data_IF_547881797235
#
_entry.id   IF_547881797235
#
_cell.length_a   1.000
_cell.length_b   1.000
_cell.length_c   1.000
_cell.angle_alpha   90.00
_cell.angle_beta   90.00
_cell.angle_gamma   90.00
#
_symmetry.space_group_name_H-M   'P 1'
#
loop_
_entity.id
_entity.type
_entity.pdbx_description
1 polymer ?
#
# COMPACT_ATOMS: atom_id res chain seq x y z
N UNK A 1 19.37 -26.35 -5.57
CA UNK A 1 18.60 -26.08 -4.65
C UNK A 1 17.14 -24.97 -5.00
N UNK A 2 15.75 -25.67 -5.42
CA UNK A 2 14.90 -24.84 -5.33
C UNK A 2 14.57 -23.88 -4.30
N UNK A 3 15.10 -22.81 -4.08
CA UNK A 3 14.89 -21.70 -3.43
C UNK A 3 13.74 -20.76 -3.80
N UNK A 4 12.67 -21.50 -3.18
CA UNK A 4 11.24 -21.08 -3.07
C UNK A 4 11.18 -19.70 -2.32
N UNK A 5 10.84 -18.58 -2.83
CA UNK A 5 10.57 -17.41 -1.75
C UNK A 5 9.28 -16.95 -1.74
N UNK A 6 8.40 -17.84 0.10
CA UNK A 6 7.13 -17.79 0.02
C UNK A 6 6.78 -16.10 0.60
N UNK A 7 5.46 -15.66 0.46
CA UNK A 7 5.30 -14.63 1.34
C UNK A 7 5.09 -15.16 2.54
N UNK A 8 5.93 -14.27 3.68
CA UNK A 8 6.31 -14.70 4.83
C UNK A 8 4.75 -14.68 5.84
N UNK A 9 4.35 -15.87 6.00
CA UNK A 9 3.31 -16.74 7.17
C UNK A 9 2.95 -15.62 8.30
N UNK A 10 4.26 -15.22 8.56
CA UNK A 10 3.96 -14.29 10.02
C UNK A 10 3.49 -12.71 10.01
N UNK A 11 3.39 -12.40 8.67
CA UNK A 11 3.76 -10.72 7.82
C UNK A 11 1.97 -10.45 8.28
N UNK A 12 0.93 -10.10 9.17
CA UNK A 12 0.04 -9.85 9.20
C UNK A 12 -0.85 -8.70 8.41
N UNK A 13 0.27 -8.20 8.16
CA UNK A 13 -0.69 -6.69 7.27
C UNK A 13 0.22 -7.05 5.84
N UNK A 14 1.41 -6.88 5.57
CA UNK A 14 1.92 -6.99 4.37
C UNK A 14 1.71 -7.79 2.73
N UNK A 15 1.74 -8.91 3.95
CA UNK A 15 1.14 -10.45 3.17
C UNK A 15 -0.20 -10.39 2.42
N UNK A 16 -0.90 -10.31 3.27
CA UNK A 16 -2.58 -10.05 2.65
C UNK A 16 -2.75 -9.69 1.92
N UNK A 17 -2.10 -8.13 1.92
CA UNK A 17 -2.21 -7.45 0.91
C UNK A 17 -1.82 -7.91 -0.40
N UNK A 18 -0.31 -8.53 -0.42
CA UNK A 18 0.32 -9.29 -1.45
C UNK A 18 -0.28 -10.32 -2.19
N UNK A 19 -0.83 -11.20 -1.04
CA UNK A 19 -2.32 -12.13 -1.59
C UNK A 19 -2.92 -11.58 -2.51
N UNK A 20 -3.63 -10.66 -2.07
CA UNK A 20 -4.77 -10.52 -2.71
C UNK A 20 -3.92 -9.19 -4.09
N UNK A 21 -3.08 -9.28 -3.84
CA UNK A 21 -2.99 -8.80 -5.32
C UNK A 21 -1.96 -9.72 -6.50
N UNK A 22 -1.47 -10.66 -5.80
CA UNK A 22 -0.99 -11.73 -6.76
C UNK A 22 -2.40 -12.59 -7.46
N UNK A 23 -3.21 -12.83 -6.66
CA UNK A 23 -4.83 -13.33 -7.00
C UNK A 23 -5.01 -12.73 -8.43
N UNK A 24 -5.09 -11.12 -8.77
CA UNK A 24 -5.63 -10.13 -9.08
C UNK A 24 -5.01 -10.03 -10.73
N UNK A 25 -3.26 -10.52 -10.20
CA UNK A 25 -2.21 -9.97 -11.08
C UNK A 25 -1.65 -11.23 -12.01
N UNK A 26 -2.22 -11.07 -13.51
CA UNK A 26 -2.71 -11.80 -14.70
C UNK A 26 -0.78 -12.03 -15.24
N UNK A 27 -0.26 -12.65 -14.19
CA UNK A 27 1.32 -12.66 -14.19
C UNK A 27 1.98 -14.34 -15.29
N UNK A 28 3.13 -13.96 -16.37
CA UNK A 28 3.39 -14.71 -17.31
C UNK A 28 4.88 -15.04 -17.37
N UNK A 29 5.49 -16.31 -16.74
CA UNK A 29 6.83 -16.65 -17.42
C UNK A 29 7.49 -15.45 -18.13
N UNK A 30 8.46 -14.64 -18.21
CA UNK A 30 9.31 -13.86 -19.39
C UNK A 30 9.07 -12.51 -18.80
N UNK A 31 7.37 -12.34 -18.39
CA UNK A 31 7.33 -11.03 -18.14
C UNK A 31 8.11 -9.80 -17.56
N UNK A 32 8.14 -8.49 -18.06
CA UNK A 32 8.61 -7.60 -17.43
C UNK A 32 7.56 -6.83 -16.57
N UNK A 33 8.16 -6.63 -15.27
CA UNK A 33 7.38 -5.84 -14.35
C UNK A 33 8.04 -4.58 -13.39
N UNK A 34 7.64 -3.67 -13.32
CA UNK A 34 7.89 -2.75 -12.12
C UNK A 34 7.03 -3.05 -10.93
N UNK A 35 7.53 -2.96 -9.81
CA UNK A 35 6.93 -3.43 -8.58
C UNK A 35 7.56 -1.76 -7.47
N UNK A 36 6.29 -0.85 -7.27
CA UNK A 36 6.68 0.45 -6.66
C UNK A 36 6.34 0.16 -5.24
N UNK A 37 7.02 1.27 -4.44
CA UNK A 37 6.66 0.69 -2.98
C UNK A 37 6.85 -0.50 -2.66
N UNK A 38 8.25 -0.82 -3.05
CA UNK A 38 8.73 -2.32 -2.94
C UNK A 38 9.01 -2.85 -1.39
N UNK A 39 9.24 -1.55 -0.66
CA UNK A 39 9.90 -2.12 1.17
C UNK A 39 10.84 -3.23 1.03
N UNK A 40 10.62 -4.00 2.04
CA UNK A 40 11.57 -5.36 1.81
C UNK A 40 11.24 -6.40 0.61
N UNK A 41 10.60 -6.30 -0.18
CA UNK A 41 10.87 -7.09 -1.73
C UNK A 41 9.48 -7.76 -1.85
N UNK A 42 8.08 -7.58 -0.56
CA UNK A 42 6.80 -8.64 -0.67
C UNK A 42 5.86 -7.53 -1.51
N UNK A 43 5.80 -7.69 -2.38
CA UNK A 43 5.63 -9.52 -3.57
C UNK A 43 6.60 -9.46 -4.08
N UNK A 44 7.62 -8.20 -4.52
CA UNK A 44 8.92 -8.45 -5.79
C UNK A 44 9.39 -10.01 -5.74
N UNK A 45 9.70 -10.44 -4.72
CA UNK A 45 10.42 -12.04 -4.74
C UNK A 45 9.74 -12.86 -5.20
N UNK A 46 8.20 -13.17 -4.77
CA UNK A 46 7.39 -13.99 -5.33
C UNK A 46 7.49 -13.57 -6.76
N UNK A 47 7.04 -12.25 -7.53
CA UNK A 47 7.10 -12.08 -8.81
C UNK A 47 8.32 -12.32 -9.50
N UNK A 48 9.26 -12.31 -9.45
CA UNK A 48 10.66 -12.34 -9.70
C UNK A 48 10.80 -14.14 -10.02
N UNK A 49 10.17 -14.98 -9.12
CA UNK A 49 10.21 -16.36 -8.98
C UNK A 49 9.16 -17.01 -10.23
N UNK A 50 8.34 -16.28 -10.16
CA UNK A 50 6.92 -16.75 -11.32
C UNK A 50 7.76 -15.79 -12.94
N UNK A 51 7.87 -15.12 -12.74
CA UNK A 51 8.46 -14.48 -14.46
C UNK A 51 9.66 -15.26 -14.94
N UNK A 52 10.67 -16.22 -13.78
CA UNK A 52 11.68 -16.61 -14.19
C UNK A 52 12.48 -16.41 -14.92
N UNK A 53 13.98 -16.50 -15.44
CA UNK A 53 15.25 -16.04 -16.13
C UNK A 53 14.79 -15.24 -17.29
N UNK A 54 13.54 -15.78 -17.85
CA UNK A 54 13.31 -14.90 -19.58
C UNK A 54 12.68 -13.44 -18.75
N UNK A 55 12.33 -13.54 -17.92
CA UNK A 55 11.80 -12.07 -17.12
C UNK A 55 12.92 -10.97 -16.43
N UNK A 56 11.97 -9.96 -16.25
CA UNK A 56 13.04 -9.08 -15.17
C UNK A 56 11.50 -8.21 -14.29
N UNK A 57 12.24 -7.86 -13.41
CA UNK A 57 11.49 -7.63 -11.76
C UNK A 57 12.44 -5.81 -11.62
N UNK A 58 11.81 -4.84 -11.55
CA UNK A 58 12.61 -4.10 -10.86
C UNK A 58 11.67 -3.38 -9.93
N UNK A 59 12.16 -3.72 -8.64
CA UNK A 59 11.70 -3.09 -7.78
C UNK A 59 12.11 -1.92 -7.10
N UNK A 60 11.71 -0.73 -6.97
CA UNK A 60 11.86 0.39 -6.59
C UNK A 60 10.87 0.83 -5.22
N UNK A 61 11.60 1.55 -4.57
CA UNK A 61 11.33 2.34 -2.99
C UNK A 61 12.22 3.28 -2.76
N UNK A 62 11.48 4.84 -1.27
CA UNK A 62 12.39 5.67 -1.44
C UNK A 62 13.19 5.30 -0.51
N UNK A 63 12.96 4.35 0.37
CA UNK A 63 13.46 3.91 1.69
C UNK A 63 14.60 3.11 1.17
N UNK A 64 15.64 3.49 1.36
CA UNK A 64 16.96 2.92 0.67
C UNK A 64 17.55 2.14 1.83
N UNK A 65 17.35 1.92 3.28
CA UNK A 65 17.41 0.79 4.38
C UNK A 65 16.50 -0.35 4.32
N UNK A 66 15.18 0.13 3.41
CA UNK A 66 14.45 -1.57 2.64
C UNK A 66 15.23 -1.88 1.37
N UNK A 67 15.17 -1.20 0.58
CA UNK A 67 15.91 -1.74 -0.46
C UNK A 67 17.49 -2.32 -0.29
N UNK A 68 18.29 -1.90 0.82
CA UNK A 68 19.82 -2.62 1.14
C UNK A 68 19.49 -3.81 1.88
N UNK A 69 18.04 -4.17 2.51
CA UNK A 69 17.87 -4.98 3.00
C UNK A 69 17.21 -6.47 2.06
N UNK A 70 16.61 -5.71 1.19
CA UNK A 70 15.95 -6.37 -0.31
C UNK A 70 16.84 -7.33 -0.72
N UNK A 71 17.93 -6.66 -0.81
CA UNK A 71 19.11 -7.39 -2.07
C UNK A 71 20.12 -7.79 -1.19
N UNK A 72 20.88 -7.23 0.50
CA UNK A 72 20.66 -8.59 1.18
C UNK A 72 20.31 -9.80 1.51
N UNK A 73 18.89 -9.86 1.43
CA UNK A 73 17.54 -11.00 1.53
C UNK A 73 17.89 -12.28 -0.03
N UNK A 74 17.77 -11.08 -0.89
CA UNK A 74 18.37 -11.62 -2.13
C UNK A 74 19.27 -12.39 -2.50
N UNK A 75 20.59 -11.98 -2.07
CA UNK A 75 21.92 -12.16 -2.29
C UNK A 75 22.40 -12.41 -4.03
N UNK A 76 22.88 -13.84 -4.42
CA UNK A 76 22.77 -14.49 -5.68
C UNK A 76 21.93 -15.09 -6.27
N UNK A 77 20.46 -15.09 -5.60
CA UNK A 77 19.32 -15.22 -5.84
C UNK A 77 18.58 -14.39 -6.97
N UNK A 78 17.70 -15.44 -7.77
CA UNK A 78 17.14 -14.35 -8.43
C UNK A 78 17.58 -13.05 -9.70
N UNK A 79 19.03 -13.33 -10.04
CA UNK A 79 19.40 -12.00 -11.10
C UNK A 79 18.84 -11.50 -11.72
N UNK A 80 17.61 -12.05 -12.18
CA UNK A 80 16.31 -10.73 -13.04
C UNK A 80 16.06 -10.32 -11.91
N UNK A 81 15.90 -10.04 -10.90
CA UNK A 81 15.29 -9.01 -10.12
C UNK A 81 16.19 -8.32 -9.61
N UNK A 82 15.98 -6.40 -10.10
CA UNK A 82 16.55 -5.54 -9.26
C UNK A 82 15.75 -4.76 -8.24
N UNK A 83 16.53 -4.35 -7.05
CA UNK A 83 16.03 -3.29 -6.41
C UNK A 83 16.65 -1.83 -6.17
N UNK A 84 15.82 -1.05 -6.74
CA UNK A 84 16.71 0.64 -6.70
C UNK A 84 15.85 1.22 -5.71
N UNK A 85 16.49 2.03 -5.18
CA UNK A 85 16.07 3.37 -4.36
C UNK A 85 15.73 4.57 -5.59
N UNK A 86 14.46 5.03 -5.17
CA UNK A 86 13.51 5.87 -5.70
C UNK A 86 12.26 6.25 -5.19
N UNK A 87 12.40 7.69 -5.98
CA UNK A 87 10.79 8.28 -5.76
C UNK A 87 9.70 7.45 -6.95
N UNK A 88 8.75 6.55 -6.63
CA UNK A 88 7.78 6.52 -7.67
C UNK A 88 6.89 7.59 -8.37
N UNK A 89 7.09 8.91 -7.90
CA UNK A 89 6.26 9.99 -8.26
C UNK A 89 7.17 10.22 -9.31
N UNK A 90 8.37 9.98 -9.43
CA UNK A 90 9.21 11.31 -10.52
C UNK A 90 10.50 10.11 -11.30
N UNK A 91 9.83 8.67 -11.90
CA UNK A 91 10.46 7.77 -12.14
C UNK A 91 11.43 8.42 -13.71
N UNK A 92 12.15 8.11 -13.96
CA UNK A 92 12.90 8.72 -14.91
C UNK A 92 12.26 8.36 -16.55
N UNK A 93 12.14 9.20 -17.26
CA UNK A 93 11.57 8.54 -18.69
C UNK A 93 12.61 7.88 -19.26
N UNK A 94 13.54 7.40 -19.18
CA UNK A 94 13.92 6.48 -20.21
C UNK A 94 13.81 5.11 -19.21
N UNK A 95 13.77 4.73 -18.72
CA UNK A 95 13.20 3.71 -17.75
C UNK A 95 12.06 2.87 -18.97
N UNK A 96 12.06 1.58 -19.63
CA UNK A 96 10.98 0.70 -20.65
C UNK A 96 9.62 0.86 -19.99
N UNK A 97 9.12 0.46 -20.92
CA UNK A 97 7.67 0.14 -20.51
C UNK A 97 7.82 -1.17 -20.24
N UNK A 98 6.83 -1.53 -19.23
CA UNK A 98 6.51 -2.79 -18.48
C UNK A 98 5.29 -3.94 -19.14
N UNK A 99 5.02 -4.81 -18.49
CA UNK A 99 3.96 -5.62 -19.11
C UNK A 99 3.41 -5.94 -17.82
N UNK A 100 3.74 -5.53 -16.85
CA UNK A 100 2.84 -5.61 -15.47
C UNK A 100 3.24 -4.43 -14.42
N UNK A 101 2.68 -3.56 -13.59
CA UNK A 101 2.56 -2.90 -12.80
C UNK A 101 2.14 -3.30 -11.81
N UNK A 102 3.09 -3.43 -10.80
CA UNK A 102 2.29 -3.57 -9.14
C UNK A 102 2.74 -2.74 -8.18
N UNK A 103 2.14 -2.96 -6.84
CA UNK A 103 2.35 -1.66 -5.63
C UNK A 103 1.58 -2.41 -4.72
N UNK A 104 2.40 -3.27 -3.82
CA UNK A 104 1.62 -3.72 -2.22
C UNK A 104 1.51 -2.16 -1.63
N UNK A 105 0.52 -2.21 -0.85
CA UNK A 105 0.53 -1.07 0.23
C UNK A 105 0.80 0.18 -0.56
N UNK A 106 0.58 0.56 -1.94
CA UNK A 106 1.60 1.55 -1.84
C UNK A 106 0.40 3.13 -2.67
N UNK A 107 -0.49 3.04 -3.27
CA UNK A 107 -1.38 4.18 -3.64
C UNK A 107 -1.89 4.97 -2.78
N UNK A 108 -1.66 4.88 -1.34
CA UNK A 108 -1.72 5.86 -0.18
C UNK A 108 -0.52 7.14 -0.46
N UNK A 109 0.49 6.61 -1.01
CA UNK A 109 1.33 7.27 -0.97
C UNK A 109 1.49 8.35 -2.33
N UNK A 110 0.60 8.41 -3.36
CA UNK A 110 0.01 9.10 -4.34
C UNK A 110 -0.28 10.39 -4.46
N UNK A 111 0.08 11.02 -3.22
CA UNK A 111 -0.18 12.30 -2.91
C UNK A 111 0.95 13.47 -3.28
N UNK A 112 0.36 15.02 -3.61
CA UNK A 112 -0.86 15.39 -3.12
C UNK A 112 -2.07 14.87 -4.38
N UNK A 113 -1.70 14.83 -5.36
CA UNK A 113 -2.51 14.84 -6.90
C UNK A 113 -2.49 13.06 -7.47
N UNK A 114 -3.17 12.21 -6.35
CA UNK A 114 -3.14 10.74 -6.87
C UNK A 114 -3.36 10.53 -8.43
N UNK A 115 -4.20 11.15 -8.93
CA UNK A 115 -4.81 11.00 -9.99
C UNK A 115 -3.64 11.41 -11.04
N UNK A 116 -2.94 12.68 -11.09
CA UNK A 116 -1.80 12.97 -11.60
C UNK A 116 -0.73 11.99 -11.52
N UNK A 117 -0.17 11.19 -10.52
CA UNK A 117 0.66 10.43 -10.27
C UNK A 117 0.26 9.00 -10.80
N UNK A 118 -0.75 8.73 -10.87
CA UNK A 118 -0.95 7.50 -11.16
C UNK A 118 -1.45 7.41 -12.79
N UNK A 119 -1.60 8.60 -13.20
CA UNK A 119 -1.23 8.76 -14.94
C UNK A 119 0.28 8.82 -15.17
N UNK A 120 1.24 9.63 -14.59
CA UNK A 120 2.49 9.31 -14.93
C UNK A 120 3.01 8.08 -14.76
N UNK A 121 2.74 6.82 -13.67
CA UNK A 121 3.06 6.05 -13.61
C UNK A 121 2.53 4.68 -14.66
N UNK A 122 0.89 5.13 -15.09
CA UNK A 122 1.16 4.32 -16.69
C UNK A 122 1.52 5.05 -17.78
N UNK A 123 2.01 5.71 -17.98
CA UNK A 123 2.75 6.29 -19.04
C UNK A 123 4.36 4.77 -19.11
N UNK A 124 4.73 4.28 -17.72
CA UNK A 124 5.57 3.22 -18.24
C UNK A 124 4.88 1.33 -18.04
N UNK A 125 3.43 1.59 -18.42
CA UNK A 125 2.60 0.82 -18.74
C UNK A 125 2.80 0.44 -20.26
N UNK A 126 2.86 -1.17 -20.82
CA UNK A 126 3.21 -1.50 -21.93
C UNK A 126 1.58 -0.89 -22.63
N UNK A 127 1.03 -0.96 -23.83
CA UNK A 127 -0.13 -1.50 -24.66
C UNK A 127 -0.69 -2.84 -24.18
N UNK A 128 -1.65 -2.91 -23.57
CA UNK A 128 -2.44 -3.77 -23.22
C UNK A 128 -1.89 -4.95 -22.07
N UNK A 129 -0.92 -3.59 -21.24
CA UNK A 129 -0.34 -4.69 -19.68
C UNK A 129 -1.64 -4.23 -18.79
N UNK A 130 -1.26 -4.64 -17.48
CA UNK A 130 -1.72 -4.43 -16.17
C UNK A 130 -1.70 -3.65 -15.59
N UNK A 131 -2.30 -2.73 -14.66
CA UNK A 131 -1.50 -2.26 -13.59
C UNK A 131 -2.42 -3.21 -12.20
N UNK A 132 -1.64 -3.37 -10.98
CA UNK A 132 -2.34 -3.79 -9.84
C UNK A 132 -1.87 -3.22 -8.69
N UNK A 133 -2.67 -2.41 -7.90
CA UNK A 133 -2.32 -1.62 -6.79
C UNK A 133 -3.45 -2.40 -5.43
N UNK A 134 -2.47 -2.08 -4.50
CA UNK A 134 -3.67 -2.36 -3.06
C UNK A 134 -3.59 -1.08 -2.04
N UNK A 135 -4.18 -1.21 -1.34
CA UNK A 135 -3.50 -0.41 -0.35
C UNK A 135 -4.83 -0.52 0.88
N UNK A 136 -5.02 0.48 2.18
CA UNK A 136 -6.23 0.47 3.17
C UNK A 136 -6.67 1.51 2.53
N UNK A 137 -7.91 1.19 1.97
CA UNK A 137 -8.84 2.78 1.72
C UNK A 137 -9.71 2.87 3.45
N UNK A 138 -10.64 3.75 2.63
CA UNK A 138 -11.26 4.91 3.51
C UNK A 138 -12.38 3.41 4.23
N UNK A 139 -12.69 3.67 5.37
CA UNK A 139 -13.21 3.05 6.83
C UNK A 139 -12.02 1.98 7.28
N UNK A 140 -10.76 1.88 6.81
CA UNK A 140 -10.10 1.28 7.70
C UNK A 140 -10.09 2.02 9.14
N UNK A 141 -9.97 0.82 10.23
CA UNK A 141 -9.61 1.30 11.25
C UNK A 141 -10.86 2.56 12.09
N UNK A 142 -11.97 2.07 11.37
CA UNK A 142 -13.27 3.03 11.40
C UNK A 142 -13.75 2.84 13.03
N UNK A 143 -13.68 1.82 13.91
CA UNK A 143 -14.30 2.03 15.07
C UNK A 143 -13.04 2.12 16.17
N UNK A 144 -11.82 2.49 15.78
CA UNK A 144 -11.04 3.03 16.26
C UNK A 144 -11.17 4.46 16.42
N UNK A 145 -11.33 5.05 14.94
CA UNK A 145 -11.63 6.80 14.88
C UNK A 145 -12.86 6.95 15.53
N UNK A 146 -13.95 6.16 15.23
CA UNK A 146 -14.71 6.61 16.39
C UNK A 146 -14.95 6.89 17.42
N UNK A 147 -14.26 6.30 18.17
CA UNK A 147 -13.94 5.90 19.92
C UNK A 147 -12.85 7.35 19.75
N UNK A 148 -11.63 7.43 18.80
CA UNK A 148 -11.02 8.52 19.57
C UNK A 148 -12.12 9.94 19.34
N UNK A 149 -12.46 10.12 18.03
CA UNK A 149 -13.41 10.99 17.99
C UNK A 149 -14.58 11.61 19.27
N UNK A 150 -15.06 10.25 20.25
CA UNK A 150 -15.94 10.94 21.02
C UNK A 150 -15.04 10.79 22.39
N UNK A 151 -13.78 10.62 22.55
CA UNK A 151 -13.33 11.19 23.66
C UNK A 151 -12.75 12.41 23.42
N UNK A 152 -13.04 12.93 22.18
CA UNK A 152 -12.00 14.36 21.68
C UNK A 152 -13.21 15.30 22.04
N UNK A 153 -14.36 14.60 21.81
CA UNK A 153 -15.25 15.58 21.88
C UNK A 153 -15.77 15.80 23.50
N UNK A 154 -15.45 14.01 24.38
CA UNK A 154 -16.06 14.72 25.58
C UNK A 154 -15.14 15.54 26.30
N UNK A 155 -13.73 15.18 25.59
CA UNK A 155 -12.85 16.47 26.25
C UNK A 155 -12.79 17.94 25.89
N UNK A 156 -13.63 18.18 24.70
CA UNK A 156 -13.71 19.68 23.89
C UNK A 156 -12.45 19.84 22.88
N UNK A 157 -11.78 18.68 22.41
CA UNK A 157 -11.18 18.90 21.86
C UNK A 157 -11.21 19.21 20.22
N UNK A 158 -11.99 19.97 20.09
CA UNK A 158 -12.40 20.25 18.38
C UNK A 158 -11.51 20.26 17.31
N UNK A 159 -10.50 21.35 17.68
CA UNK A 159 -9.29 21.86 16.64
C UNK A 159 -8.64 19.69 16.34
N UNK A 160 -8.54 18.97 17.11
CA UNK A 160 -7.80 18.09 17.05
C UNK A 160 -8.60 16.88 16.39
N UNK A 161 -9.92 17.25 16.75
CA UNK A 161 -10.89 16.03 15.72
C UNK A 161 -11.30 16.47 14.97
N UNK A 162 -10.89 17.87 14.24
CA UNK A 162 -11.46 18.32 12.92
C UNK A 162 -10.10 18.19 12.02
N UNK A 163 -8.77 18.07 12.69
CA UNK A 163 -7.54 18.12 11.89
C UNK A 163 -7.39 16.17 11.37
N UNK A 164 -7.91 15.21 12.62
CA UNK A 164 -8.57 13.68 12.33
C UNK A 164 -9.66 13.57 11.52
N UNK A 165 -10.67 14.23 11.19
CA UNK A 165 -11.75 14.03 10.24
C UNK A 165 -10.95 14.67 8.92
N UNK A 166 -10.04 15.43 8.74
CA UNK A 166 -9.70 15.90 7.35
C UNK A 166 -8.22 15.01 6.97
N UNK A 167 -7.79 14.10 8.34
CA UNK A 167 -6.91 13.03 7.69
C UNK A 167 -7.58 12.08 7.32
N UNK A 168 -9.03 11.59 7.94
CA UNK A 168 -9.18 10.57 7.45
C UNK A 168 -10.14 10.96 6.37
N UNK A 169 -10.48 11.81 5.69
CA UNK A 169 -11.30 11.93 4.54
C UNK A 169 -9.90 12.00 3.31
N UNK A 170 -8.94 12.09 3.87
CA UNK A 170 -7.96 12.33 2.54
C UNK A 170 -7.48 10.66 1.81
N UNK A 171 -8.58 9.89 2.93
CA UNK A 171 -7.86 8.19 2.66
C UNK A 171 -8.57 8.06 1.24
N UNK A 172 -8.25 7.37 -0.07
CA UNK A 172 -8.61 6.90 -0.97
C UNK A 172 -9.95 6.04 -0.85
N UNK A 173 -11.06 5.78 -1.85
CA UNK A 173 -12.02 4.68 -1.64
C UNK A 173 -11.53 3.77 -2.57
N UNK A 174 -12.60 3.03 -2.89
CA UNK A 174 -12.96 2.20 -3.92
C UNK A 174 -13.75 2.84 -5.16
N UNK A 175 -14.45 3.75 -4.68
CA UNK A 175 -14.98 4.20 -5.35
C UNK A 175 -14.07 5.79 -6.35
N UNK A 176 -13.33 6.45 -5.55
CA UNK A 176 -12.34 6.92 -6.28
C UNK A 176 -10.83 6.24 -6.97
N UNK A 177 -11.29 5.09 -6.67
CA UNK A 177 -9.67 4.30 -7.34
C UNK A 177 -10.04 3.59 -8.74
N UNK A 178 -11.50 3.47 -8.24
CA UNK A 178 -12.17 2.69 -10.09
C UNK A 178 -12.18 4.10 -10.95
N UNK A 179 -12.78 5.55 -10.53
CA UNK A 179 -13.24 6.82 -11.07
C UNK A 179 -11.57 6.86 -11.48
N UNK A 180 -10.85 7.43 -11.00
CA UNK A 180 -9.01 7.64 -11.61
C UNK A 180 -8.96 6.98 -12.52
N UNK A 181 -8.86 5.54 -12.60
CA UNK A 181 -8.26 3.96 -13.32
C UNK A 181 -9.44 4.33 -14.73
N UNK A 182 -10.48 4.51 -14.52
CA UNK A 182 -11.84 5.27 -16.12
C UNK A 182 -11.07 6.28 -16.73
N UNK A 183 -10.88 7.18 -15.33
CA UNK A 183 -10.91 8.33 -16.11
C UNK A 183 -9.27 8.69 -17.24
N UNK A 184 -8.53 7.69 -16.84
CA UNK A 184 -7.40 7.47 -17.09
C UNK A 184 -7.30 6.86 -18.38
N UNK A 185 -8.26 6.23 -18.65
CA UNK A 185 -8.48 5.27 -19.73
C UNK A 185 -8.51 4.36 -19.47
N UNK A 186 -8.20 3.29 -18.80
CA UNK A 186 -7.92 1.63 -18.35
C UNK A 186 -9.50 1.29 -18.54
N UNK A 187 -8.85 0.05 -19.48
CA UNK A 187 -9.72 -0.90 -19.36
C UNK A 187 -9.87 -1.98 -18.55
N UNK A 188 -11.50 -3.00 -18.51
CA UNK A 188 -11.43 -4.34 -17.53
C UNK A 188 -10.97 -3.49 -16.43
N UNK A 189 -11.80 -2.57 -15.26
CA UNK A 189 -11.16 -1.81 -14.56
C UNK A 189 -11.86 -2.39 -13.34
N UNK A 190 -11.30 -3.08 -12.65
CA UNK A 190 -11.68 -3.72 -11.11
C UNK A 190 -11.41 -3.23 -10.13
N UNK A 191 -12.06 -3.47 -8.85
CA UNK A 191 -11.93 -2.62 -7.86
C UNK A 191 -12.57 -3.36 -6.63
N UNK A 192 -12.07 -4.02 -5.92
CA UNK A 192 -12.62 -4.84 -4.91
C UNK A 192 -11.99 -4.30 -3.59
N UNK A 193 -12.66 -4.60 -2.40
CA UNK A 193 -12.36 -4.16 -1.07
C UNK A 193 -13.17 -5.55 0.01
N UNK A 194 -12.30 -6.01 0.72
CA UNK A 194 -12.24 -6.96 1.58
C UNK A 194 -11.67 -6.67 3.14
N UNK A 195 -12.56 -6.58 4.26
CA UNK A 195 -12.24 -6.64 5.63
C UNK A 195 -10.86 -7.35 5.86
N UNK A 196 -10.21 -6.78 6.35
CA UNK A 196 -8.72 -7.44 7.18
C UNK A 196 -8.01 -7.21 8.38
N UNK A 197 -8.93 -8.49 9.34
CA UNK A 197 -8.46 -7.98 10.75
C UNK A 197 -7.02 -7.70 11.51
N UNK A 198 -7.07 -7.21 11.74
CA UNK A 198 -5.28 -6.80 12.28
C UNK A 198 -5.35 -6.92 13.97
N UNK A 199 -5.06 -7.83 14.46
CA UNK A 199 -4.65 -8.43 15.61
C UNK A 199 -3.98 -7.33 16.38
N UNK A 200 -4.26 -6.62 17.38
CA UNK A 200 -4.19 -5.47 18.07
C UNK A 200 -3.94 -6.22 19.69
N UNK A 201 -3.08 -6.32 20.74
CA UNK A 201 -3.19 -6.29 22.03
C UNK A 201 -4.10 -4.80 23.32
N UNK A 202 -3.81 -5.30 24.48
CA UNK A 202 -3.89 -3.87 25.21
C UNK A 202 -3.33 -2.87 25.70
N UNK A 203 -3.36 -2.19 25.79
CA UNK A 203 -2.74 -0.86 26.59
C UNK A 203 -1.20 -0.25 25.60
N UNK A 204 -0.24 -1.11 26.25
CA UNK A 204 1.07 -0.92 25.40
C UNK A 204 1.09 -1.44 24.66
N UNK A 205 0.59 -2.47 24.25
CA UNK A 205 0.71 -3.61 23.05
C UNK A 205 -0.21 -2.78 21.77
N UNK A 206 -0.80 -2.16 22.29
CA UNK A 206 -1.70 -1.04 21.35
C UNK A 206 -0.89 0.01 20.78
N UNK A 207 -0.20 0.34 21.50
CA UNK A 207 0.35 1.95 21.38
C UNK A 207 1.62 1.60 20.94
N UNK A 208 2.23 0.75 21.33
CA UNK A 208 3.67 0.28 20.65
C UNK A 208 3.57 -0.98 18.93
N UNK A 209 2.28 -1.17 18.33
CA UNK A 209 1.79 -2.14 17.56
C UNK A 209 2.48 -1.73 16.73
N UNK A 210 3.52 -2.06 15.82
CA UNK A 210 4.53 -1.80 14.71
C UNK A 210 3.62 -1.00 13.46
N UNK A 211 2.51 -1.64 12.99
CA UNK A 211 1.81 -1.10 12.12
C UNK A 211 1.05 0.43 12.57
N UNK A 212 0.68 0.09 13.83
CA UNK A 212 0.01 1.22 14.17
C UNK A 212 0.95 2.89 14.46
N UNK A 213 2.25 2.09 14.82
CA UNK A 213 3.10 3.32 14.85
C UNK A 213 4.01 3.29 13.62
N UNK A 214 4.45 4.14 13.30
CA UNK A 214 4.88 4.71 11.80
C UNK A 214 3.75 4.79 10.78
N UNK A 215 2.46 4.98 11.27
CA UNK A 215 1.48 5.53 10.39
C UNK A 215 0.49 6.00 11.22
N UNK A 216 -0.78 4.90 11.68
CA UNK A 216 -1.93 5.67 11.84
C UNK A 216 -2.30 6.08 13.64
N UNK A 217 -0.98 5.58 14.32
CA UNK A 217 -1.42 6.41 15.30
C UNK A 217 -0.99 7.60 15.81
N UNK A 218 0.98 7.52 14.56
CA UNK A 218 1.36 9.43 14.43
C UNK A 218 0.87 9.71 13.93
N UNK A 219 -0.19 9.91 12.89
CA UNK A 219 -1.06 10.82 12.41
C UNK A 219 -2.23 11.07 13.12
N UNK A 220 -2.79 10.42 14.17
CA UNK A 220 -3.47 11.15 15.41
C UNK A 220 -2.31 11.84 16.32
N UNK A 221 -1.39 11.32 16.86
CA UNK A 221 -0.47 12.28 17.71
C UNK A 221 -0.32 14.05 16.85
N UNK A 222 0.29 13.43 15.52
CA UNK A 222 -0.14 14.90 14.85
C UNK A 222 -1.10 15.88 14.39
N UNK A 223 -2.49 15.40 14.67
CA UNK A 223 -3.35 16.26 15.09
C UNK A 223 -3.24 17.37 16.61
N UNK A 224 -2.12 16.86 17.44
CA UNK A 224 -2.52 17.60 18.64
C UNK A 224 -0.69 18.18 18.45
N UNK A 225 -1.22 19.66 18.94
CA UNK A 225 0.19 20.95 19.06
C UNK A 225 0.73 20.60 20.40
N UNK A 226 0.30 19.86 21.44
CA UNK A 226 0.63 19.66 22.52
C UNK A 226 0.69 18.21 22.67
N UNK A 227 2.31 17.71 22.82
CA UNK A 227 2.27 16.38 22.84
C UNK A 227 2.11 15.52 23.94
N UNK A 228 2.79 16.07 25.08
CA UNK A 228 1.87 15.82 26.23
C UNK A 228 0.41 15.34 26.53
N UNK A 229 -0.39 16.32 26.30
CA UNK A 229 -2.04 15.84 25.76
C UNK A 229 -1.90 15.19 24.97
N UNK A 230 -1.43 14.76 23.88
CA UNK A 230 -1.43 13.31 23.25
C UNK A 230 -1.39 11.92 23.74
N UNK A 231 -0.03 12.36 24.23
CA UNK A 231 0.48 10.80 25.00
C UNK A 231 -0.41 10.62 26.40
N UNK A 232 -0.95 11.69 27.20
CA UNK A 232 -1.83 11.46 27.72
C UNK A 232 -3.37 10.93 27.21
N UNK A 233 -3.82 11.24 26.35
CA UNK A 233 -5.37 11.15 25.12
C UNK A 233 -4.85 9.67 25.37
N UNK A 234 -3.73 9.26 24.38
CA UNK A 234 -4.02 7.95 23.72
C UNK A 234 -3.74 7.28 24.64
N UNK A 235 -3.02 7.38 25.77
CA UNK A 235 -2.37 6.07 27.26
C UNK A 235 -4.63 6.26 27.91
N UNK A 236 -5.12 6.96 27.56
CA UNK A 236 -6.19 6.92 28.12
C UNK A 236 -7.33 6.05 27.08
N UNK A 237 -7.20 5.91 25.44
CA UNK A 237 -7.79 5.26 24.68
C UNK A 237 -7.29 3.77 24.69
N UNK A 238 -5.80 3.69 24.99
CA UNK A 238 -5.63 2.42 24.96
C UNK A 238 -5.70 1.64 26.46
N UNK A 239 -6.21 1.85 27.40
CA UNK A 239 -7.29 1.03 28.38
C UNK A 239 -8.50 0.86 28.19
N UNK A 240 -8.87 0.87 27.29
CA UNK A 240 -10.51 0.54 26.83
C UNK A 240 -10.36 0.15 25.42
N UNK A 241 -9.45 -0.25 25.09
CA UNK A 241 -9.23 -1.23 23.14
C UNK A 241 -10.20 -2.53 23.09
N UNK A 242 -10.62 -2.44 24.62
CA UNK A 242 -11.89 -3.98 24.11
C UNK A 242 -13.22 -2.71 23.42
N UNK A 243 -13.23 -1.66 23.44
CA UNK A 243 -14.69 -0.93 23.22
C UNK A 243 -14.62 -0.59 21.36
N UNK A 244 -13.27 -0.74 20.90
CA UNK A 244 -13.13 -0.56 19.50
C UNK A 244 -12.35 -2.16 18.45
N UNK A 245 -11.99 -2.67 19.11
CA UNK A 245 -11.32 -3.95 18.58
C UNK A 245 -12.45 -5.15 18.85
N UNK A 246 -12.52 -5.99 17.31
CA UNK A 246 -11.40 -6.05 16.73
C UNK A 246 -10.95 -5.14 15.50
N UNK A 247 -10.04 -5.03 15.26
CA UNK A 247 -9.60 -3.86 14.06
C UNK A 247 -9.81 -4.38 12.90
N UNK A 248 -10.44 -3.82 11.94
CA UNK A 248 -10.33 -4.25 10.56
C UNK A 248 -10.12 -2.76 9.45
N UNK A 249 -8.64 -3.21 8.89
CA UNK A 249 -8.70 -2.39 7.77
C UNK A 249 -9.40 -3.09 6.59
N UNK A 250 -9.77 -2.07 5.58
CA UNK A 250 -10.34 -2.34 4.39
C UNK A 250 -9.60 -2.38 3.29
N UNK A 251 -9.01 -3.68 2.92
CA UNK A 251 -8.21 -4.11 2.34
C UNK A 251 -9.05 -4.13 0.34
N UNK A 252 -8.45 -2.55 0.02
CA UNK A 252 -8.04 -2.62 -1.45
C UNK A 252 -7.60 -2.93 -2.41
N UNK A 253 -7.98 -3.68 -3.35
CA UNK A 253 -7.11 -4.12 -4.46
C UNK A 253 -7.81 -3.35 -5.44
N UNK A 254 -6.57 -2.68 -6.54
CA UNK A 254 -7.02 -2.25 -7.89
C UNK A 254 -6.82 -2.58 -9.08
N UNK A 255 -7.00 -3.49 -9.69
CA UNK A 255 -6.25 -3.25 -11.22
C UNK A 255 -7.47 -2.49 -12.91
N UNK A 256 -6.44 -2.65 -13.20
CA UNK A 256 -6.98 -2.15 -15.22
C UNK A 256 -5.97 -2.54 -16.39
N UNK A 257 -6.28 -2.04 -17.36
CA UNK A 257 -5.84 -2.69 -18.24
C UNK A 257 -5.32 -1.54 -18.96
N UNK A 258 -4.16 -1.12 -19.54
CA UNK A 258 -3.57 -0.56 -20.99
C UNK A 258 -4.82 -0.70 -21.73
N UNK A 259 -5.29 0.32 -22.97
CA UNK A 259 -5.65 -0.17 -24.22
C UNK A 259 -4.90 -1.18 -25.16
N UNK A 260 -5.06 -1.77 -25.79
CA UNK A 260 -3.84 -2.82 -26.78
C UNK A 260 -3.43 -1.72 -27.76
N UNK A 261 -2.33 -1.82 -28.68
CA UNK A 261 -2.21 -1.11 -29.78
C UNK A 261 -3.20 -1.32 -30.47
N UNK A 262 -3.95 -0.52 -31.48
CA UNK A 262 -4.63 -0.39 -32.62
C UNK A 262 -4.11 -1.08 -33.77
N UNK A 263 -4.42 -2.24 -34.01
CA UNK A 263 -3.68 -2.73 -35.40
C UNK A 263 -3.87 -1.53 -36.52
N UNK A 264 -2.58 -1.06 -37.19
CA UNK A 264 -2.57 -0.25 -38.49
C UNK A 264 -3.34 -1.02 -39.23
N UNK A 265 -4.63 -0.99 -39.88
CA UNK A 265 -5.11 -1.31 -41.03
C UNK A 265 -4.53 -0.80 -42.56
#
# INVERSE_FOLDING_TARGET
>A
MNTHWPLPANDTWSTPFAQALIKELDLFPGAQVLDIAAGGGIPAFYIAEQVGPDGRVLAIDINQRQILHARSSQGSHLPWLQFEAGDMRFLPPTLPQFDRITGNISFMFFRPDRSQALGNLLKFLKPGGQIVLTFPSLGTFDSLWTRVKNEMAERKLDTERQALDEYIAERPSADHARKWLQELGMEKVEVTESPLEVPTGPGREFLEHPLLRGGFLDDVYECFQDQGLAEEFMTAISRDTASFTPLYAQRCVMSGWAAPKKSKT
#
